data_IF_328199394330
#
_entry.id   IF_328199394330
#
_cell.length_a   1.000
_cell.length_b   1.000
_cell.length_c   1.000
_cell.angle_alpha   90.00
_cell.angle_beta   90.00
_cell.angle_gamma   90.00
#
_symmetry.space_group_name_H-M   'P 1'
#
loop_
_entity.id
_entity.type
_entity.pdbx_description
1 polymer ?
#
# COMPACT_ATOMS: atom_id res chain seq x y z
N UNK A 1 2.96 -20.45 -17.75
CA UNK A 1 3.40 -19.84 -16.45
C UNK A 1 4.03 -18.58 -17.70
N UNK A 2 3.71 -16.88 -16.93
CA UNK A 2 4.08 -15.70 -17.22
C UNK A 2 4.90 -14.91 -16.34
N UNK A 3 6.08 -14.85 -15.75
CA UNK A 3 6.58 -14.71 -14.68
C UNK A 3 6.01 -12.56 -14.93
N UNK A 4 5.80 -11.89 -14.39
CA UNK A 4 5.76 -10.48 -14.52
C UNK A 4 6.85 -9.24 -13.84
N UNK A 5 7.65 -10.00 -12.98
CA UNK A 5 8.66 -9.36 -12.19
C UNK A 5 9.73 -8.98 -13.71
N UNK A 6 9.83 -6.81 -13.36
CA UNK A 6 10.88 -7.05 -14.15
C UNK A 6 10.75 -6.63 -15.82
N UNK A 7 9.16 -6.84 -16.22
CA UNK A 7 8.93 -6.55 -17.25
C UNK A 7 8.03 -5.46 -17.75
N UNK A 8 7.86 -5.32 -19.09
CA UNK A 8 6.87 -4.47 -19.69
C UNK A 8 6.23 -5.03 -20.78
N UNK A 9 4.55 -4.53 -20.21
CA UNK A 9 3.63 -4.98 -21.16
C UNK A 9 2.90 -3.25 -21.99
N UNK A 10 3.05 -3.53 -23.26
CA UNK A 10 2.50 -2.12 -23.96
C UNK A 10 0.90 -2.74 -24.62
N UNK A 11 0.20 -1.96 -24.40
CA UNK A 11 -1.27 -2.04 -25.16
C UNK A 11 -1.64 -0.76 -25.46
N UNK A 12 -1.63 -0.38 -27.00
CA UNK A 12 -1.78 0.99 -27.69
C UNK A 12 -0.80 1.73 -26.91
N UNK A 13 -1.04 2.77 -26.22
CA UNK A 13 -0.19 3.91 -25.91
C UNK A 13 0.00 3.49 -24.28
N UNK A 14 -0.57 2.90 -23.40
CA UNK A 14 -0.72 2.58 -22.26
C UNK A 14 0.87 1.05 -22.22
N UNK A 15 1.62 1.47 -21.22
CA UNK A 15 2.87 0.98 -20.78
C UNK A 15 2.04 0.43 -19.10
N UNK A 16 2.43 -0.99 -19.16
CA UNK A 16 2.79 -1.40 -17.52
C UNK A 16 3.65 -2.02 -17.43
N UNK A 17 4.59 -1.20 -16.43
CA UNK A 17 5.67 -2.19 -16.08
C UNK A 17 5.91 -3.08 -14.41
N UNK A 18 6.87 -4.07 -14.54
CA UNK A 18 6.51 -4.31 -13.71
C UNK A 18 8.07 -4.22 -12.54
N UNK A 19 7.97 -3.67 -11.28
CA UNK A 19 9.31 -3.73 -10.49
C UNK A 19 10.16 -5.31 -10.89
N UNK A 20 11.13 -5.13 -10.27
CA UNK A 20 11.80 -6.26 -9.60
C UNK A 20 11.16 -6.49 -7.73
N UNK A 21 11.14 -7.83 -7.87
CA UNK A 21 11.05 -8.31 -6.62
C UNK A 21 11.40 -7.96 -5.43
N UNK A 22 10.70 -7.20 -4.19
CA UNK A 22 10.54 -6.90 -3.69
C UNK A 22 10.65 -7.47 -2.02
N UNK A 23 11.18 -7.13 -0.94
CA UNK A 23 10.10 -7.59 0.20
C UNK A 23 9.00 -7.40 0.31
N UNK A 24 7.91 -8.00 1.39
CA UNK A 24 6.63 -8.04 1.84
C UNK A 24 7.32 -7.56 2.89
N UNK A 25 7.25 -5.56 3.34
CA UNK A 25 7.74 -5.07 4.26
C UNK A 25 9.39 -5.08 4.86
N UNK A 26 9.53 -5.25 5.75
CA UNK A 26 10.98 -4.88 6.93
C UNK A 26 11.86 -5.80 6.52
N UNK A 27 11.36 -7.14 6.12
CA UNK A 27 12.33 -8.54 5.89
C UNK A 27 11.39 -9.47 4.84
N UNK A 28 12.37 -10.66 4.57
CA UNK A 28 11.96 -11.48 3.49
C UNK A 28 11.30 -12.64 4.14
N UNK A 29 10.59 -12.87 5.43
CA UNK A 29 9.70 -13.74 5.83
C UNK A 29 8.47 -13.91 5.36
N UNK A 30 7.63 -12.76 4.96
CA UNK A 30 6.62 -12.66 4.27
C UNK A 30 6.89 -13.31 2.64
N UNK A 31 8.15 -13.05 2.28
CA UNK A 31 8.39 -13.13 0.68
C UNK A 31 8.52 -11.63 0.13
N UNK A 32 7.90 -12.07 -1.10
CA UNK A 32 8.59 -10.96 -2.08
C UNK A 32 6.88 -10.40 -2.90
N UNK A 33 6.81 -9.03 -3.45
CA UNK A 33 5.81 -8.45 -4.15
C UNK A 33 6.57 -7.87 -4.97
N UNK A 34 6.01 -7.64 -6.24
CA UNK A 34 6.10 -6.69 -7.22
C UNK A 34 5.00 -5.65 -7.10
N UNK A 35 5.77 -4.20 -7.08
CA UNK A 35 5.35 -3.01 -7.98
C UNK A 35 4.55 -2.69 -9.20
N UNK A 36 3.41 -2.20 -9.68
CA UNK A 36 3.23 -2.08 -10.60
C UNK A 36 3.17 -0.51 -11.71
N UNK A 37 3.93 -0.26 -12.24
CA UNK A 37 3.65 1.34 -12.61
C UNK A 37 2.72 1.09 -14.40
N UNK A 38 1.56 1.87 -14.06
CA UNK A 38 0.83 2.57 -15.16
C UNK A 38 1.29 3.60 -16.20
N UNK A 39 1.29 3.93 -17.33
CA UNK A 39 1.70 5.27 -17.96
C UNK A 39 0.99 5.31 -19.09
N UNK A 40 0.25 6.09 -19.18
CA UNK A 40 -0.66 6.02 -20.90
C UNK A 40 -0.40 7.51 -21.72
N UNK A 41 0.67 7.87 -21.32
CA UNK A 41 1.50 9.36 -21.51
C UNK A 41 0.89 10.40 -21.18
N UNK A 42 -0.36 10.62 -20.93
CA UNK A 42 -1.07 11.44 -19.58
C UNK A 42 -0.75 11.51 -18.44
N UNK A 43 -0.95 10.67 -17.91
CA UNK A 43 -0.59 10.04 -16.57
C UNK A 43 0.04 8.71 -16.33
N UNK A 44 0.99 8.60 -15.07
CA UNK A 44 1.30 7.49 -14.53
C UNK A 44 0.98 7.23 -13.02
N UNK A 45 0.56 5.71 -12.96
CA UNK A 45 -0.17 5.23 -11.52
C UNK A 45 0.92 4.50 -10.97
N UNK A 46 1.73 4.82 -10.09
CA UNK A 46 2.00 3.24 -9.16
C UNK A 46 1.39 3.14 -8.22
N UNK A 47 1.30 1.27 -7.95
CA UNK A 47 0.60 1.04 -6.94
C UNK A 47 1.79 -0.34 -6.58
N UNK A 48 2.24 0.26 -5.31
CA UNK A 48 3.75 -0.45 -4.93
C UNK A 48 3.28 -1.73 -4.11
N UNK A 49 2.57 -2.65 -4.42
CA UNK A 49 1.40 -3.95 -3.61
C UNK A 49 2.09 -3.40 -1.85
N UNK A 50 1.76 -4.71 -1.11
CA UNK A 50 2.13 -4.25 0.39
C UNK A 50 3.33 -4.65 0.90
N UNK A 51 3.52 -3.72 0.73
CA UNK A 51 5.59 -3.34 1.41
C UNK A 51 5.31 -2.52 2.56
N UNK A 52 4.53 -2.40 3.34
CA UNK A 52 4.57 -2.01 4.80
C UNK A 52 5.07 -1.14 5.37
N UNK A 53 4.69 0.13 4.67
CA UNK A 53 4.81 1.49 4.40
C UNK A 53 6.18 1.72 4.02
N UNK A 54 7.04 1.10 2.97
CA UNK A 54 8.07 0.89 2.76
C UNK A 54 9.49 1.29 3.83
N UNK A 55 9.68 0.39 4.33
CA UNK A 55 11.06 0.51 5.42
C UNK A 55 12.47 0.06 4.84
N UNK A 56 12.24 0.00 3.76
CA UNK A 56 14.14 -0.83 3.18
C UNK A 56 13.60 0.15 1.47
N UNK A 57 14.88 0.22 1.56
CA UNK A 57 15.26 1.42 0.34
C UNK A 57 15.23 0.95 -1.25
N UNK A 58 15.11 -0.48 -1.12
CA UNK A 58 14.74 -1.03 -2.07
C UNK A 58 13.34 -1.02 -2.80
N UNK A 59 12.37 -0.65 -1.36
CA UNK A 59 11.11 -0.16 -2.02
C UNK A 59 11.01 0.84 -2.89
N UNK A 60 11.92 2.00 -2.64
CA UNK A 60 11.83 3.55 -3.57
C UNK A 60 12.40 3.56 -5.29
N UNK A 61 13.24 2.48 -5.08
CA UNK A 61 14.04 2.36 -6.74
C UNK A 61 13.23 2.04 -7.62
N UNK A 62 11.82 1.41 -7.71
CA UNK A 62 10.98 1.65 -8.84
C UNK A 62 10.25 3.25 -8.95
N UNK A 63 10.15 3.20 -7.50
CA UNK A 63 9.11 5.02 -8.04
C UNK A 63 10.02 5.99 -8.42
N UNK A 64 11.53 6.01 -8.01
CA UNK A 64 12.32 7.10 -8.50
C UNK A 64 12.68 6.76 -9.79
N UNK A 65 12.57 5.86 -10.67
CA UNK A 65 12.80 5.20 -11.79
C UNK A 65 11.42 6.22 -12.87
N UNK A 66 10.10 5.17 -12.06
CA UNK A 66 9.20 5.75 -13.01
C UNK A 66 8.59 6.93 -12.79
N UNK A 67 8.73 7.51 -11.53
CA UNK A 67 8.45 9.10 -11.11
C UNK A 67 6.70 9.38 -11.08
N UNK A 68 6.00 8.51 -10.64
CA UNK A 68 4.80 8.55 -11.08
C UNK A 68 4.07 9.78 -10.78
N UNK A 69 2.60 10.34 -11.53
CA UNK A 69 1.88 11.55 -10.99
C UNK A 69 0.85 11.08 -9.71
N UNK A 70 0.56 9.73 -9.76
CA UNK A 70 -0.47 9.03 -8.92
C UNK A 70 0.48 7.54 -7.70
N UNK A 71 0.28 7.35 -6.60
CA UNK A 71 0.81 6.66 -5.88
C UNK A 71 -0.05 5.98 -5.19
N UNK A 72 -0.45 4.79 -4.98
CA UNK A 72 -1.21 4.00 -4.24
C UNK A 72 -0.10 3.41 -3.21
N UNK A 73 0.01 3.70 -2.29
CA UNK A 73 0.83 2.76 -0.85
C UNK A 73 0.18 2.13 0.08
N UNK A 74 0.63 1.03 0.86
CA UNK A 74 0.63 0.69 1.89
C UNK A 74 1.05 1.68 2.94
N UNK A 75 0.75 1.58 4.13
CA UNK A 75 1.08 2.63 5.37
C UNK A 75 2.33 1.84 6.40
N UNK A 76 2.32 2.45 7.04
CA UNK A 76 3.21 1.71 8.23
C UNK A 76 2.48 0.62 9.07
N UNK A 77 2.80 -0.32 9.64
CA UNK A 77 2.26 -1.44 10.71
C UNK A 77 2.17 -0.60 12.10
N UNK A 78 1.97 0.41 12.17
CA UNK A 78 2.43 1.42 13.43
C UNK A 78 1.42 0.85 14.77
N UNK A 79 -0.05 -0.02 14.23
CA UNK A 79 -0.64 -0.37 15.28
C UNK A 79 -0.12 -1.87 15.98
N UNK A 80 1.57 -2.16 15.14
CA UNK A 80 1.80 -3.42 15.84
C UNK A 80 3.73 -2.86 16.19
N UNK A 81 3.90 -1.49 16.28
CA UNK A 81 4.79 -0.72 17.15
C UNK A 81 5.29 -1.82 18.29
N UNK A 82 6.58 -2.39 18.39
CA UNK A 82 7.21 -3.25 19.93
C UNK A 82 6.40 -4.43 19.63
N UNK A 83 5.55 -4.85 18.58
CA UNK A 83 5.72 -6.41 18.14
C UNK A 83 6.24 -6.85 17.08
N UNK A 84 5.77 -6.46 15.81
CA UNK A 84 6.26 -6.86 14.56
C UNK A 84 6.64 -5.81 13.89
N UNK A 85 6.65 -4.26 14.20
CA UNK A 85 6.93 -2.95 13.81
C UNK A 85 8.63 -2.76 14.74
N UNK A 86 9.44 -2.71 14.59
CA UNK A 86 10.46 -1.67 15.51
C UNK A 86 10.61 -0.23 15.27
N UNK A 87 10.73 0.43 16.04
CA UNK A 87 11.12 1.96 16.18
C UNK A 87 11.62 2.05 14.64
N UNK A 88 12.79 1.57 14.71
CA UNK A 88 13.36 1.99 13.43
C UNK A 88 13.23 1.71 11.95
N UNK A 89 12.49 0.24 11.78
CA UNK A 89 11.95 0.33 10.85
C UNK A 89 10.32 1.42 10.56
N UNK A 90 9.90 1.83 11.44
CA UNK A 90 9.12 2.95 11.59
C UNK A 90 9.89 4.46 11.17
N UNK A 91 11.01 4.82 11.85
CA UNK A 91 11.32 5.85 11.50
C UNK A 91 12.12 5.44 9.73
N UNK A 92 12.55 4.51 9.26
CA UNK A 92 12.83 4.17 8.16
C UNK A 92 11.70 4.52 7.18
N UNK A 93 10.59 3.72 7.38
CA UNK A 93 9.23 4.03 6.60
C UNK A 93 8.81 5.42 6.47
N UNK A 94 8.63 6.52 7.31
CA UNK A 94 8.52 7.52 7.63
C UNK A 94 9.00 8.36 6.67
N UNK A 95 10.44 8.09 7.10
CA UNK A 95 11.46 8.83 6.03
C UNK A 95 11.33 8.51 4.40
N UNK A 96 11.16 7.64 4.30
CA UNK A 96 11.17 6.35 2.88
C UNK A 96 10.32 7.62 2.67
N UNK A 97 9.28 7.34 2.80
CA UNK A 97 7.53 7.96 2.03
C UNK A 97 7.78 9.14 2.05
N UNK A 98 8.46 9.89 2.96
CA UNK A 98 8.97 11.64 3.02
C UNK A 98 9.66 11.70 1.75
N UNK A 99 10.44 10.55 1.09
CA UNK A 99 11.18 10.57 -0.13
C UNK A 99 10.20 10.38 -1.35
N UNK A 100 9.35 9.45 -0.99
CA UNK A 100 8.43 9.40 -2.05
C UNK A 100 7.57 10.72 -2.40
N UNK A 101 7.56 11.34 -1.35
CA UNK A 101 6.02 12.50 -1.72
C UNK A 101 7.35 13.69 -2.95
N UNK A 102 8.49 13.51 -2.34
CA UNK A 102 9.62 14.11 -3.49
C UNK A 102 9.87 14.09 -4.48
N UNK A 103 9.34 12.72 -5.21
CA UNK A 103 9.83 12.28 -6.44
C UNK A 103 8.69 13.14 -7.28
N UNK A 104 7.68 14.22 -7.01
CA UNK A 104 7.12 14.78 -7.94
C UNK A 104 5.28 14.32 -8.03
N UNK A 105 5.30 13.67 -7.36
CA UNK A 105 3.86 12.78 -7.10
C UNK A 105 2.52 14.36 -7.06
N UNK A 106 1.78 14.05 -7.53
CA UNK A 106 0.62 14.84 -7.11
C UNK A 106 -0.38 14.51 -6.33
N UNK A 107 -0.60 13.06 -6.16
CA UNK A 107 -1.50 12.57 -5.44
C UNK A 107 -1.20 11.17 -4.65
N UNK A 108 -0.88 10.89 -3.41
CA UNK A 108 -0.45 9.70 -2.74
C UNK A 108 -2.10 8.92 -1.92
N UNK A 109 -2.33 7.98 -1.78
CA UNK A 109 -3.20 6.87 -1.76
C UNK A 109 -2.72 6.31 -0.72
N UNK A 110 -2.97 6.56 0.92
CA UNK A 110 -2.09 6.03 1.82
C UNK A 110 -2.82 5.49 2.35
N UNK A 111 -3.39 3.27 2.51
CA UNK A 111 -4.26 3.20 2.82
C UNK A 111 -3.64 1.71 3.90
N UNK A 112 -4.47 0.64 3.83
CA UNK A 112 -4.66 -0.57 4.26
C UNK A 112 -4.00 -0.50 5.52
N UNK A 113 -2.65 -0.48 5.85
CA UNK A 113 -2.04 -1.20 7.37
C UNK A 113 -2.09 -0.27 8.38
N UNK A 114 -1.83 1.54 7.88
CA UNK A 114 -1.87 2.76 8.52
C UNK A 114 -3.09 2.60 9.53
N UNK A 115 -4.30 2.48 8.31
CA UNK A 115 -5.63 2.62 8.97
C UNK A 115 -6.01 1.57 9.59
N UNK A 116 -5.16 0.38 10.07
CA UNK A 116 -5.76 -0.12 11.37
C UNK A 116 -5.00 0.30 12.54
N UNK A 117 -4.41 1.42 12.64
CA UNK A 117 -4.29 2.07 14.28
C UNK A 117 -5.19 3.53 13.77
N UNK A 118 -5.96 3.54 15.10
CA UNK A 118 -6.59 4.61 15.54
C UNK A 118 -6.05 6.26 15.23
N UNK A 119 -4.24 5.88 15.35
CA UNK A 119 -3.86 7.16 15.36
C UNK A 119 -3.20 7.23 13.92
N UNK A 120 -3.55 6.85 12.62
CA UNK A 120 -2.93 6.52 11.56
C UNK A 120 -2.33 8.04 11.71
N UNK A 121 -3.37 9.47 11.43
CA UNK A 121 -3.56 11.09 11.42
C UNK A 121 -2.18 11.58 12.19
N UNK A 122 -1.92 10.99 13.19
CA UNK A 122 -0.71 11.57 13.77
C UNK A 122 0.21 10.93 14.00
N UNK A 123 0.92 9.13 13.08
CA UNK A 123 1.36 8.71 12.32
C UNK A 123 2.01 9.17 10.46
N UNK A 124 0.96 9.44 9.93
CA UNK A 124 1.30 9.93 9.11
C UNK A 124 1.83 12.02 9.02
N UNK A 125 1.44 12.15 9.84
CA UNK A 125 1.98 13.93 9.86
C UNK A 125 3.33 13.80 9.95
N UNK A 126 4.27 13.63 9.64
CA UNK A 126 5.55 14.37 9.15
C UNK A 126 5.63 13.94 7.79
N UNK A 127 4.65 12.82 7.31
CA UNK A 127 4.86 12.82 5.57
C UNK A 127 3.91 13.88 5.31
N UNK A 128 3.15 13.78 5.82
CA UNK A 128 1.54 15.16 5.52
C UNK A 128 2.30 16.38 5.69
N UNK A 129 3.48 16.92 6.16
CA UNK A 129 4.51 17.82 6.29
C UNK A 129 4.84 17.84 5.14
N UNK A 130 5.81 17.34 4.97
CA UNK A 130 6.84 17.15 4.14
C UNK A 130 5.83 17.26 2.64
N UNK A 131 4.53 16.80 2.41
CA UNK A 131 4.05 16.74 1.38
C UNK A 131 3.27 17.65 0.69
N UNK A 132 3.22 18.57 1.99
CA UNK A 132 2.48 19.98 1.86
C UNK A 132 3.56 21.00 0.92
N UNK A 133 4.46 20.86 1.31
CA UNK A 133 5.53 22.21 0.77
C UNK A 133 6.29 21.38 -0.51
N UNK A 134 5.45 20.05 -0.95
CA UNK A 134 5.50 19.51 -2.08
C UNK A 134 4.77 19.64 -3.32
N UNK A 135 3.45 20.44 -2.77
CA UNK A 135 2.14 20.52 -3.06
C UNK A 135 1.29 18.95 -3.52
N UNK A 136 2.09 17.89 -3.26
CA UNK A 136 1.39 16.49 -2.63
C UNK A 136 0.36 16.51 -1.89
N UNK A 137 -0.89 15.77 -2.76
CA UNK A 137 -2.10 15.65 -1.93
C UNK A 137 -1.70 14.01 -1.08
N UNK A 138 -2.22 14.13 0.29
CA UNK A 138 -2.24 12.85 0.78
C UNK A 138 -3.46 12.40 1.43
N UNK A 139 -4.05 11.32 1.52
CA UNK A 139 -5.67 10.87 1.38
C UNK A 139 -5.38 9.30 1.12
N UNK A 140 -6.77 8.88 2.19
CA UNK A 140 -6.88 7.68 1.90
C UNK A 140 -7.80 7.14 0.69
N UNK A 141 -7.81 5.74 0.20
CA UNK A 141 -8.60 5.80 -1.09
C UNK A 141 -10.17 6.01 -0.53
N UNK A 142 -10.59 5.97 0.53
CA UNK A 142 -12.32 6.76 1.04
C UNK A 142 -12.22 8.32 0.36
N UNK A 143 -11.13 8.70 1.11
CA UNK A 143 -10.95 10.47 0.75
C UNK A 143 -11.00 10.69 -0.73
N UNK A 144 -10.09 9.67 -1.57
CA UNK A 144 -10.08 9.97 -2.64
C UNK A 144 -11.15 10.06 -3.49
N UNK A 145 -12.44 8.80 -2.85
CA UNK A 145 -13.98 9.15 -3.77
C UNK A 145 -14.95 9.69 -2.97
N UNK A 146 -14.37 11.04 -2.20
CA UNK A 146 -15.22 11.63 -1.49
C UNK A 146 -15.98 11.68 -0.24
N UNK A 147 -15.49 10.39 0.52
CA UNK A 147 -16.27 9.65 1.75
C UNK A 147 -15.39 9.75 3.10
N UNK A 148 -15.50 9.79 3.79
CA UNK A 148 -14.47 9.86 5.47
C UNK A 148 -14.44 8.50 5.36
N UNK A 149 -13.13 8.09 5.97
CA UNK A 149 -12.63 6.59 6.11
C UNK A 149 -13.22 6.23 7.34
N UNK A 150 -13.88 5.22 7.03
CA UNK A 150 -14.51 3.97 7.96
C UNK A 150 -13.47 2.92 8.03
N UNK A 151 -12.68 3.51 9.77
CA UNK A 151 -11.23 2.37 9.80
C UNK A 151 -11.78 1.28 10.54
N UNK A 152 -12.57 0.31 10.29
CA UNK A 152 -13.46 -0.77 10.52
C UNK A 152 -12.08 -1.95 11.56
N UNK A 153 -11.28 -1.93 10.76
CA UNK A 153 -9.99 -2.87 11.18
C UNK A 153 -9.56 -2.25 12.45
N UNK A 154 -9.41 -1.22 12.58
CA UNK A 154 -8.66 -0.54 13.57
C UNK A 154 -9.67 -0.52 15.27
N UNK A 155 -10.78 -0.84 14.84
CA UNK A 155 -11.87 -1.39 15.86
C UNK A 155 -12.39 -2.20 15.91
N UNK A 156 -11.97 -3.33 15.30
CA UNK A 156 -12.29 -4.31 15.40
C UNK A 156 -12.35 -5.20 16.40
N UNK A 157 -11.64 -5.19 17.72
CA UNK A 157 -11.61 -5.51 18.49
C UNK A 157 -13.43 -5.40 19.68
N UNK A 158 -13.58 -3.61 19.33
CA UNK A 158 -14.73 -3.23 19.95
C UNK A 158 -16.02 -3.33 19.31
N UNK A 159 -15.99 -3.54 17.71
CA UNK A 159 -16.86 -4.27 17.04
C UNK A 159 -17.30 -5.90 16.75
N UNK A 160 -15.99 -6.80 17.25
CA UNK A 160 -16.44 -7.93 17.26
C UNK A 160 -16.78 -8.29 18.83
N UNK A 161 -16.38 -7.51 20.00
CA UNK A 161 -17.34 -7.58 21.12
C UNK A 161 -18.72 -7.53 21.38
N UNK A 162 -19.07 -6.31 20.47
CA UNK A 162 -20.15 -6.30 20.16
C UNK A 162 -21.55 -6.58 19.61
N UNK A 163 -21.33 -7.39 18.19
CA UNK A 163 -21.84 -8.10 17.69
C UNK A 163 -21.88 -9.57 17.82
N UNK A 164 -20.25 -9.99 18.14
CA UNK A 164 -20.07 -11.36 18.57
C UNK A 164 -20.90 -12.21 17.56
N UNK A 165 -21.20 -11.76 16.22
CA UNK A 165 -21.85 -13.30 15.28
C UNK A 165 -20.57 -13.96 14.40
N UNK A 166 -20.67 -15.03 14.58
CA UNK A 166 -19.84 -15.30 13.98
C UNK A 166 -19.51 -14.94 12.02
N UNK A 167 -18.94 -15.40 11.54
CA UNK A 167 -19.44 -14.43 10.00
C UNK A 167 -20.48 -15.23 9.60
N UNK A 168 -21.45 -15.47 9.00
CA UNK A 168 -21.94 -16.12 8.25
C UNK A 168 -21.36 -16.60 6.50
N UNK A 169 -20.68 -17.62 6.90
CA UNK A 169 -20.31 -18.29 5.84
C UNK A 169 -21.48 -18.66 4.46
N UNK A 170 -21.11 -18.23 3.48
CA UNK A 170 -22.26 -18.57 2.56
C UNK A 170 -21.70 -20.06 2.25
N UNK A 171 -23.68 -20.34 2.25
CA UNK A 171 -23.68 -21.59 1.92
C UNK A 171 -22.97 -21.71 0.36
N UNK A 172 -22.24 -22.63 0.01
CA UNK A 172 -21.53 -23.16 -0.99
C UNK A 172 -19.66 -22.68 -1.02
N UNK A 173 -19.79 -21.69 -0.06
CA UNK A 173 -18.12 -21.43 -0.01
C UNK A 173 -17.15 -22.56 -0.11
N UNK A 174 -17.60 -23.18 0.47
CA UNK A 174 -16.40 -24.47 0.25
C UNK A 174 -16.59 -25.29 -1.16
N UNK A 175 -17.52 -25.20 -1.67
CA UNK A 175 -17.48 -25.70 -3.80
C UNK A 175 -16.55 -24.77 -3.99
N UNK A 176 -17.01 -23.28 -4.03
CA UNK A 176 -16.27 -22.43 -4.87
C UNK A 176 -14.61 -22.36 -4.80
N UNK A 177 -13.91 -23.25 -3.65
CA UNK A 177 -12.09 -23.34 -3.91
C UNK A 177 -12.35 -24.86 -4.10
N UNK A 178 -12.91 -25.75 -4.40
CA UNK A 178 -12.91 -26.94 -4.78
C UNK A 178 -13.03 -27.00 -6.62
N UNK A 179 -13.69 -25.75 -7.09
CA UNK A 179 -13.76 -25.89 -8.77
C UNK A 179 -12.49 -24.66 -8.93
N UNK A 180 -11.38 -24.25 -7.95
CA UNK A 180 -10.23 -23.95 -8.60
C UNK A 180 -9.15 -24.59 -8.55
N UNK A 181 -9.42 -26.05 -8.25
CA UNK A 181 -8.17 -27.04 -8.00
C UNK A 181 -8.03 -28.13 -9.26
N UNK A 182 -9.13 -27.21 -10.48
CA UNK A 182 -9.04 -28.10 -11.72
C UNK A 182 -8.80 -27.52 -12.46
N UNK A 183 -7.62 -26.48 -13.42
CA UNK A 183 -7.50 -26.49 -14.60
C UNK A 183 -6.12 -26.88 -15.10
#
# INVERSE_FOLDING_TARGET
INIAEGKEVKYGSTSIRFSHAVPHGADERLGYVVQVAINDKDSSLLVTSDIEGAPRQQHLEFTKEVKPNYIIIDGPLSYLLGRALSDEDLDNSLRNMEEIVKEGIEIAIIDHHVLRDLKYEEILKPVKDVARDFGVKIMTAAEFLGNEPIILEARRRELFQKENKPAKIPRGLAQLFKSSQGD
#
